data_IF_743504525736
#
_entry.id   IF_743504525736
#
_cell.length_a   1.000
_cell.length_b   1.000
_cell.length_c   1.000
_cell.angle_alpha   90.00
_cell.angle_beta   90.00
_cell.angle_gamma   90.00
#
_symmetry.space_group_name_H-M   'P 1'
#
loop_
_entity.id
_entity.type
_entity.pdbx_description
1 polymer ?
#
# COMPACT_ATOMS: atom_id res chain seq x y z
N UNK A 1 9.80 -17.68 9.92
CA UNK A 1 9.68 -15.93 10.40
C UNK A 1 8.27 -15.51 10.32
N UNK A 2 8.27 -14.48 11.27
CA UNK A 2 7.34 -13.60 11.72
C UNK A 2 6.61 -13.21 10.87
N UNK A 3 5.31 -13.10 10.63
CA UNK A 3 4.46 -11.88 9.96
C UNK A 3 5.06 -10.79 9.42
N UNK A 4 5.73 -10.14 10.69
CA UNK A 4 6.45 -9.13 10.36
C UNK A 4 7.59 -8.88 9.65
N UNK A 5 8.48 -9.73 9.49
CA UNK A 5 9.48 -10.34 8.42
C UNK A 5 8.98 -10.23 7.38
N UNK A 6 8.09 -10.99 6.96
CA UNK A 6 7.13 -11.22 5.60
C UNK A 6 6.66 -9.97 5.11
N UNK A 7 6.17 -9.21 6.00
CA UNK A 7 5.40 -8.05 5.49
C UNK A 7 6.75 -6.85 4.95
N UNK A 8 7.98 -6.89 6.14
CA UNK A 8 9.17 -5.81 5.83
C UNK A 8 9.59 -6.21 4.13
N UNK A 9 9.54 -7.46 3.79
CA UNK A 9 10.64 -8.01 2.72
C UNK A 9 9.85 -7.71 1.79
N UNK A 10 8.26 -8.43 1.54
CA UNK A 10 7.53 -7.76 0.53
C UNK A 10 7.44 -6.26 0.32
N UNK A 11 7.59 -5.74 1.40
CA UNK A 11 7.60 -3.95 1.36
C UNK A 11 8.73 -3.62 0.32
N UNK A 12 9.97 -4.21 1.20
CA UNK A 12 11.49 -3.95 0.33
C UNK A 12 10.99 -4.44 -1.12
N UNK A 13 10.55 -5.31 -1.40
CA UNK A 13 10.82 -5.87 -2.84
C UNK A 13 10.08 -5.01 -3.77
N UNK A 14 8.52 -4.59 -3.25
CA UNK A 14 7.98 -3.72 -4.11
C UNK A 14 8.22 -2.54 -3.95
N UNK A 15 9.26 -1.97 -3.21
CA UNK A 15 9.87 -0.64 -3.33
C UNK A 15 11.12 -0.83 -4.44
N UNK A 16 11.45 -1.82 -4.48
CA UNK A 16 12.36 -2.17 -5.25
C UNK A 16 12.11 -2.29 -6.62
N UNK A 17 10.98 -3.17 -7.02
CA UNK A 17 10.17 -3.12 -7.99
C UNK A 17 9.36 -1.56 -8.87
N UNK A 18 9.08 -0.59 -7.85
CA UNK A 18 8.72 0.53 -7.87
C UNK A 18 9.96 1.76 -8.70
N UNK A 19 11.39 1.09 -7.62
CA UNK A 19 12.48 2.43 -8.16
C UNK A 19 12.41 1.61 -9.32
N UNK A 20 13.02 0.37 -9.49
CA UNK A 20 13.96 -0.16 -10.71
C UNK A 20 12.47 -0.04 -11.94
N UNK A 21 11.51 0.45 -11.90
CA UNK A 21 10.20 0.81 -12.97
C UNK A 21 10.90 2.13 -13.28
N UNK A 22 10.71 3.01 -12.35
CA UNK A 22 10.76 4.49 -12.20
C UNK A 22 12.19 4.61 -13.35
N UNK A 23 12.99 4.05 -12.72
CA UNK A 23 14.64 4.11 -13.79
C UNK A 23 14.26 3.62 -14.78
N UNK A 24 13.91 2.71 -15.26
CA UNK A 24 13.86 2.28 -16.57
C UNK A 24 12.81 3.07 -17.51
N UNK A 25 11.79 3.49 -17.20
CA UNK A 25 10.95 4.47 -17.09
C UNK A 25 11.19 5.94 -17.46
N UNK A 26 12.03 6.35 -16.97
CA UNK A 26 13.18 7.69 -17.07
C UNK A 26 14.07 7.47 -18.06
N UNK A 27 14.58 6.36 -18.46
CA UNK A 27 15.94 5.97 -19.65
C UNK A 27 14.68 5.88 -20.89
N UNK A 28 13.81 5.54 -21.04
CA UNK A 28 12.60 4.82 -22.36
C UNK A 28 12.04 6.52 -22.63
N UNK A 29 11.74 7.66 -21.56
CA UNK A 29 11.47 8.79 -21.61
C UNK A 29 12.06 10.11 -21.02
N UNK A 30 13.19 10.07 -21.38
CA UNK A 30 14.42 10.79 -21.18
C UNK A 30 14.56 12.12 -21.48
N UNK A 31 13.65 12.49 -22.96
CA UNK A 31 13.53 13.53 -23.37
C UNK A 31 12.35 14.28 -23.55
N UNK A 32 11.18 13.64 -22.66
CA UNK A 32 9.92 14.12 -22.44
C UNK A 32 10.04 15.13 -21.12
N UNK A 33 9.15 16.14 -21.44
CA UNK A 33 8.85 17.28 -19.95
C UNK A 33 8.02 16.43 -18.84
N UNK A 34 7.67 15.64 -19.81
CA UNK A 34 6.74 14.78 -18.58
C UNK A 34 7.43 13.62 -17.48
N UNK A 35 8.62 13.34 -18.10
CA UNK A 35 9.23 11.92 -17.62
C UNK A 35 8.54 11.56 -16.56
N UNK A 36 9.31 12.35 -15.42
CA UNK A 36 9.39 12.08 -14.35
C UNK A 36 7.85 11.91 -13.62
N UNK A 37 6.79 12.44 -14.66
CA UNK A 37 5.36 12.07 -13.98
C UNK A 37 5.40 10.83 -14.41
N UNK A 38 5.46 10.45 -15.34
CA UNK A 38 5.38 9.19 -16.37
C UNK A 38 6.16 7.93 -15.41
N UNK A 39 7.27 8.06 -14.57
CA UNK A 39 8.04 7.84 -14.08
C UNK A 39 7.39 6.92 -12.82
N UNK A 40 7.17 8.27 -12.08
CA UNK A 40 6.30 8.24 -10.69
C UNK A 40 5.02 7.23 -10.83
N UNK A 41 3.98 7.79 -11.72
CA UNK A 41 3.01 6.81 -11.98
C UNK A 41 3.45 5.12 -11.86
N UNK A 42 4.34 4.87 -13.02
CA UNK A 42 4.32 3.76 -13.51
C UNK A 42 5.11 2.96 -12.32
N UNK A 43 6.04 3.29 -11.17
CA UNK A 43 6.77 2.55 -10.77
C UNK A 43 5.84 2.68 -9.63
N UNK A 44 4.81 3.55 -9.24
CA UNK A 44 3.74 3.67 -8.13
C UNK A 44 2.96 1.92 -8.27
N UNK A 45 2.17 2.00 -9.59
CA UNK A 45 1.27 1.24 -10.25
C UNK A 45 2.15 -0.33 -9.74
N UNK A 46 3.48 -0.04 -10.62
CA UNK A 46 3.95 -1.64 -10.63
C UNK A 46 4.22 -1.96 -9.23
N UNK A 47 4.71 -1.04 -8.83
CA UNK A 47 5.20 -1.13 -6.86
C UNK A 47 4.01 -1.48 -5.84
N UNK A 48 2.74 -1.08 -6.43
CA UNK A 48 1.54 -1.58 -5.44
C UNK A 48 0.66 -2.89 -6.15
N UNK A 49 1.20 -3.10 -7.42
CA UNK A 49 0.78 -4.63 -7.60
C UNK A 49 1.33 -5.70 -7.26
N UNK A 50 2.92 -5.63 -7.30
CA UNK A 50 3.84 -6.55 -6.86
C UNK A 50 3.89 -6.92 -5.17
N UNK A 51 3.22 -5.80 -4.49
CA UNK A 51 2.88 -5.96 -3.62
C UNK A 51 1.97 -6.38 -3.08
N UNK A 52 0.62 -5.86 -4.01
CA UNK A 52 -0.54 -7.01 -3.67
C UNK A 52 -0.26 -8.64 -3.63
N UNK A 53 0.43 -8.84 -5.32
CA UNK A 53 0.58 -10.26 -5.29
C UNK A 53 1.13 -10.64 -4.41
N UNK A 54 2.34 -10.05 -3.40
CA UNK A 54 2.69 -11.12 -2.53
C UNK A 54 2.32 -10.94 -1.45
N UNK A 55 1.13 -10.04 -0.75
CA UNK A 55 0.47 -9.69 0.16
C UNK A 55 -0.60 -10.92 -0.20
N UNK A 56 -1.28 -11.06 -1.38
CA UNK A 56 -2.48 -12.31 -1.41
C UNK A 56 -1.71 -13.49 -1.51
N UNK A 57 -0.91 -13.37 -2.36
CA UNK A 57 -0.23 -15.37 -1.94
C UNK A 57 0.33 -15.62 -0.58
N UNK A 58 1.13 -14.97 -0.22
CA UNK A 58 2.12 -15.38 0.94
C UNK A 58 1.47 -14.76 2.47
N UNK A 59 0.80 -13.57 2.11
CA UNK A 59 0.21 -13.60 3.72
C UNK A 59 -1.27 -13.87 3.67
N UNK A 60 -2.12 -13.79 2.86
CA UNK A 60 -3.24 -13.81 3.51
C UNK A 60 -3.82 -15.50 2.50
N UNK A 61 -3.05 -15.49 1.69
CA UNK A 61 -3.42 -17.55 0.98
C UNK A 61 -4.26 -17.16 -0.04
N UNK A 62 -4.96 -15.96 -0.28
CA UNK A 62 -6.20 -15.59 -1.06
C UNK A 62 -5.85 -16.17 -2.20
N UNK A 63 -7.08 -17.28 -2.88
CA UNK A 63 -7.25 -17.68 -4.31
C UNK A 63 -8.40 -16.36 -5.08
N UNK A 64 -8.19 -16.04 -6.62
CA UNK A 64 -9.34 -15.69 -7.16
C UNK A 64 -9.80 -16.81 -7.70
N UNK A 65 -11.25 -16.57 -8.17
CA UNK A 65 -12.50 -17.88 -9.06
C UNK A 65 -11.64 -16.82 -10.53
N UNK A 66 -11.26 -16.03 -10.92
CA UNK A 66 -10.75 -15.30 -11.93
C UNK A 66 -10.47 -14.10 -11.97
N UNK A 67 -9.73 -13.45 -13.17
CA UNK A 67 -9.17 -12.14 -13.59
C UNK A 67 -10.06 -11.08 -13.26
N UNK A 68 -11.28 -11.26 -13.11
CA UNK A 68 -11.93 -10.09 -12.80
C UNK A 68 -12.17 -9.84 -11.56
N UNK A 69 -12.45 -10.58 -10.25
CA UNK A 69 -12.06 -10.92 -8.75
C UNK A 69 -10.72 -9.92 -8.76
N UNK A 70 -9.78 -10.73 -9.30
CA UNK A 70 -8.48 -10.12 -9.19
C UNK A 70 -8.40 -8.68 -9.19
N UNK A 71 -8.99 -8.13 -10.06
CA UNK A 71 -8.88 -7.00 -10.16
C UNK A 71 -9.56 -6.20 -8.98
N UNK A 72 -10.97 -6.30 -9.05
CA UNK A 72 -11.58 -6.01 -7.80
C UNK A 72 -11.06 -5.71 -6.57
N UNK A 73 -10.20 -7.08 -6.43
CA UNK A 73 -9.63 -7.16 -4.81
C UNK A 73 -8.43 -6.44 -4.90
N UNK A 74 -7.97 -6.58 -6.19
CA UNK A 74 -6.83 -5.36 -5.92
C UNK A 74 -7.04 -4.28 -5.80
N UNK A 75 -8.06 -3.18 -6.63
CA UNK A 75 -9.00 -2.29 -6.33
C UNK A 75 -9.16 -2.06 -5.40
N UNK A 76 -9.86 -3.06 -4.15
CA UNK A 76 -10.39 -2.79 -2.67
C UNK A 76 -8.97 -2.82 -2.11
N UNK A 77 -8.06 -3.72 -2.40
CA UNK A 77 -6.81 -3.36 -2.12
C UNK A 77 -5.98 -2.21 -1.65
N UNK A 78 -6.08 -1.31 -2.62
CA UNK A 78 -5.43 -0.01 -3.28
C UNK A 78 -6.00 0.96 -2.43
N UNK A 79 -7.36 1.07 -2.52
CA UNK A 79 -8.30 1.86 -1.85
C UNK A 79 -8.30 1.61 -0.05
N UNK A 80 -8.03 0.59 0.37
CA UNK A 80 -8.10 0.57 1.72
C UNK A 80 -6.16 1.22 1.74
N UNK A 81 -5.87 1.26 1.40
CA UNK A 81 -4.26 1.24 1.49
C UNK A 81 -4.28 2.73 1.11
N UNK A 82 -4.60 3.67 0.02
CA UNK A 82 -5.13 5.26 0.18
C UNK A 82 -5.68 5.35 0.88
N UNK A 83 -6.58 5.23 1.51
CA UNK A 83 -7.48 5.39 2.93
C UNK A 83 -6.42 5.75 4.03
N UNK A 84 -5.52 4.54 4.53
CA UNK A 84 -4.90 4.43 5.66
C UNK A 84 -4.07 5.70 5.54
N UNK A 85 -3.69 5.66 4.30
CA UNK A 85 -2.07 6.68 4.33
C UNK A 85 -2.91 7.96 4.29
N UNK A 86 -4.37 8.13 3.99
CA UNK A 86 -4.91 9.63 4.49
C UNK A 86 -5.01 9.88 6.26
N UNK A 87 -5.11 9.14 6.60
CA UNK A 87 -5.39 8.88 7.90
C UNK A 87 -4.52 9.88 8.76
N UNK A 88 -3.07 8.62 8.11
CA UNK A 88 -1.66 8.98 8.47
C UNK A 88 -1.27 10.43 8.12
N UNK A 89 -1.60 10.84 7.62
CA UNK A 89 -1.48 12.59 6.75
C UNK A 89 -2.03 13.43 7.85
N UNK A 90 -3.32 12.98 7.83
CA UNK A 90 -4.49 13.80 9.12
C UNK A 90 -3.82 13.74 10.34
N UNK A 91 -3.32 12.91 11.02
CA UNK A 91 -2.85 12.39 11.98
C UNK A 91 -1.53 13.46 12.34
N UNK A 92 -0.57 13.15 10.81
CA UNK A 92 0.81 14.04 11.20
C UNK A 92 0.50 15.93 10.87
N UNK A 93 -0.23 16.06 9.60
CA UNK A 93 -0.73 17.11 9.90
C UNK A 93 -1.54 17.88 10.90
N UNK A 94 -2.32 17.31 11.26
CA UNK A 94 -2.89 17.86 12.86
C UNK A 94 -2.32 17.59 13.95
N UNK A 95 -1.28 17.50 14.33
CA UNK A 95 -0.23 17.46 15.16
C UNK A 95 0.72 18.65 15.06
N UNK A 96 1.00 18.95 13.22
CA UNK A 96 2.05 19.82 12.89
C UNK A 96 1.32 21.54 12.81
N UNK A 97 -0.56 21.28 12.64
CA UNK A 97 -1.03 22.66 12.90
C UNK A 97 -0.95 22.84 14.27
N UNK A 98 -1.37 21.87 14.90
CA UNK A 98 -1.62 22.03 16.64
C UNK A 98 -1.01 22.53 17.47
N UNK A 99 0.41 22.15 17.33
CA UNK A 99 1.55 22.26 18.01
C UNK A 99 2.30 22.93 17.19
N UNK A 100 2.61 23.36 16.22
CA UNK A 100 3.48 24.28 15.48
C UNK A 100 5.32 23.54 14.88
N UNK A 101 5.43 22.45 15.87
CA UNK A 101 6.84 21.96 15.72
C UNK A 101 7.53 20.88 15.14
N UNK A 102 8.41 20.27 14.48
CA UNK A 102 8.67 19.13 14.11
C UNK A 102 8.68 17.79 14.81
N UNK A 103 8.82 18.17 16.02
CA UNK A 103 8.67 16.66 17.05
C UNK A 103 7.37 16.34 16.80
N UNK A 104 6.65 17.21 17.30
CA UNK A 104 5.07 16.89 17.59
C UNK A 104 4.26 16.25 16.15
N UNK A 105 5.02 16.56 14.61
CA UNK A 105 4.79 16.18 13.37
C UNK A 105 5.26 14.87 13.12
N UNK A 106 6.15 14.82 14.15
CA UNK A 106 7.03 13.14 14.01
C UNK A 106 6.27 12.08 14.83
N UNK A 107 5.73 12.85 16.17
CA UNK A 107 4.74 12.29 17.03
C UNK A 107 3.64 11.43 16.21
N UNK A 108 2.82 12.13 15.34
CA UNK A 108 1.16 12.53 15.02
C UNK A 108 1.97 11.45 13.81
N UNK A 109 2.84 11.07 13.12
CA UNK A 109 3.56 10.27 12.18
C UNK A 109 3.39 9.04 12.72
N UNK A 110 4.07 9.10 14.06
CA UNK A 110 4.20 7.65 14.31
C UNK A 110 2.75 6.96 14.99
N UNK A 111 1.99 7.73 15.62
CA UNK A 111 0.83 7.48 15.76
C UNK A 111 -0.01 7.06 14.57
N UNK A 112 -0.13 7.83 13.60
CA UNK A 112 -1.01 7.52 12.24
C UNK A 112 -0.44 6.33 11.35
N UNK A 113 0.50 6.22 11.71
CA UNK A 113 1.45 4.96 11.18
C UNK A 113 0.64 3.35 12.05
N UNK A 114 1.14 3.83 13.07
CA UNK A 114 0.28 2.76 13.58
C UNK A 114 -0.88 2.58 14.03
N UNK A 115 -1.94 3.51 13.80
CA UNK A 115 -3.16 3.40 13.58
C UNK A 115 -3.57 2.77 12.21
N UNK A 116 -2.30 3.19 11.18
CA UNK A 116 -2.83 2.91 9.80
C UNK A 116 -2.39 1.74 9.67
N UNK A 117 -1.45 1.46 9.84
CA UNK A 117 -1.36 -0.37 9.64
C UNK A 117 -2.13 -1.17 10.65
N UNK A 118 -3.22 -0.83 11.88
CA UNK A 118 -3.74 -2.04 12.14
C UNK A 118 -4.86 -1.88 11.41
N UNK A 119 -5.60 -0.64 10.60
CA UNK A 119 -6.71 -0.65 9.98
C UNK A 119 -6.80 -1.12 8.81
N UNK A 120 -5.77 -1.02 8.13
CA UNK A 120 -4.75 -1.54 7.25
C UNK A 120 -5.48 -2.96 7.51
N UNK A 121 -4.35 -3.43 7.74
CA UNK A 121 -4.57 -5.00 7.89
C UNK A 121 -6.51 -5.50 8.10
N UNK A 122 -6.92 -4.57 9.01
CA UNK A 122 -8.61 -5.20 9.24
C UNK A 122 -9.85 -5.24 8.32
N UNK A 123 -9.30 -3.96 7.52
CA UNK A 123 -10.07 -3.15 6.08
C UNK A 123 -9.05 -4.83 5.28
N UNK A 124 -8.01 -4.84 4.89
CA UNK A 124 -7.60 -5.96 3.66
C UNK A 124 -8.02 -7.09 4.22
N UNK A 125 -8.27 -7.57 4.97
CA UNK A 125 -8.09 -9.30 5.79
C UNK A 125 -10.37 -8.73 5.27
N UNK A 126 -10.80 -7.78 5.65
CA UNK A 126 -12.93 -7.81 5.40
C UNK A 126 -12.81 -7.33 4.29
N UNK A 127 -12.06 -6.78 3.43
CA UNK A 127 -13.19 -6.75 2.43
C UNK A 127 -12.03 -6.76 1.54
N UNK A 128 -10.89 -6.74 1.25
CA UNK A 128 -9.88 -6.97 -0.31
C UNK A 128 -10.15 -8.89 -0.18
N UNK A 129 -9.77 -9.61 1.33
CA UNK A 129 -9.23 -11.16 1.25
C UNK A 129 -10.53 -11.90 1.88
N UNK A 130 -11.38 -10.86 1.83
CA UNK A 130 -13.10 -11.66 2.35
C UNK A 130 -13.62 -13.18 1.67
N UNK A 131 -13.06 -14.08 2.40
CA UNK A 131 -13.14 -15.31 1.85
C UNK A 131 -14.54 -15.82 2.09
N UNK A 132 -15.32 -16.66 1.29
CA UNK A 132 -16.81 -16.73 1.53
C UNK A 132 -17.10 -18.12 2.73
N UNK A 133 -16.40 -18.42 3.18
CA UNK A 133 -16.30 -18.75 4.58
C UNK A 133 -16.79 -18.16 5.55
N UNK A 134 -16.70 -16.87 5.48
CA UNK A 134 -16.76 -15.60 6.90
C UNK A 134 -17.82 -14.57 6.66
N UNK A 135 -18.62 -15.60 5.44
CA UNK A 135 -20.24 -14.86 5.66
C UNK A 135 -21.07 -15.99 5.77
N UNK A 136 -20.69 -17.30 6.16
CA UNK A 136 -21.71 -18.68 7.05
C UNK A 136 -21.76 -18.71 8.54
N UNK A 137 -21.42 -17.45 9.22
CA UNK A 137 -21.44 -17.32 10.52
C UNK A 137 -21.90 -16.18 10.77
N UNK A 138 -22.53 -15.56 10.11
CA UNK A 138 -23.14 -13.90 10.57
C UNK A 138 -24.36 -14.22 10.91
#
# INVERSE_FOLDING_TARGET
>A
MSLALRYSLFAALATLANLLTQDVTLLLFEHQVYALYVAMATGTLVGLYAKYVLDKRYIFAYRTRDAAHDVRTFMLYATTGAFTTLIFWACELGFYHAFGTHAWRTAGAVIGLSIGYWLKYRLDRRFAFATAADTATG
#
